data_IF_584936161883
#
_entry.id   IF_584936161883
#
_cell.length_a   1.000
_cell.length_b   1.000
_cell.length_c   1.000
_cell.angle_alpha   90.00
_cell.angle_beta   90.00
_cell.angle_gamma   90.00
#
_symmetry.space_group_name_H-M   'P 1'
#
loop_
_entity.id
_entity.type
_entity.pdbx_description
1 polymer ?
#
# COMPACT_ATOMS: atom_id res chain seq x y z
N UNK A 1 -4.21 -22.69 -17.23
CA UNK A 1 -4.08 -22.26 -15.73
C UNK A 1 -4.22 -23.41 -14.69
N UNK A 2 -3.51 -23.39 -13.84
CA UNK A 2 -3.66 -24.30 -12.74
C UNK A 2 -4.77 -24.65 -11.65
N UNK A 3 -5.29 -25.25 -11.57
CA UNK A 3 -6.23 -25.24 -10.00
C UNK A 3 -5.86 -24.70 -9.09
N UNK A 4 -4.71 -23.98 -8.71
CA UNK A 4 -4.64 -23.56 -7.60
C UNK A 4 -4.47 -22.10 -7.81
N UNK A 5 -4.42 -21.37 -8.56
CA UNK A 5 -4.63 -20.30 -9.24
C UNK A 5 -6.15 -19.59 -9.00
N UNK A 6 -6.59 -20.49 -9.14
CA UNK A 6 -8.48 -20.36 -8.89
C UNK A 6 -8.79 -20.08 -7.64
N UNK A 7 -8.34 -21.42 -7.33
CA UNK A 7 -8.75 -21.28 -5.64
C UNK A 7 -8.35 -20.17 -4.87
N UNK A 8 -6.97 -19.72 -4.98
CA UNK A 8 -6.81 -18.26 -4.58
C UNK A 8 -7.51 -16.94 -4.55
N UNK A 9 -7.74 -16.80 -5.53
CA UNK A 9 -8.84 -15.44 -6.48
C UNK A 9 -10.07 -16.26 -5.46
N UNK A 10 -10.81 -17.19 -5.03
CA UNK A 10 -12.15 -17.55 -4.77
C UNK A 10 -12.11 -18.07 -2.96
N UNK A 11 -10.55 -18.01 -2.88
CA UNK A 11 -10.46 -17.68 -1.13
C UNK A 11 -10.89 -16.33 -0.82
N UNK A 12 -10.52 -15.64 -1.70
CA UNK A 12 -11.23 -14.20 -1.50
C UNK A 12 -12.57 -13.65 -1.43
N UNK A 13 -13.22 -14.42 -2.17
CA UNK A 13 -15.04 -14.91 -2.67
C UNK A 13 -15.54 -16.30 -1.91
N UNK A 14 -14.79 -15.82 -0.90
CA UNK A 14 -15.17 -17.75 0.38
C UNK A 14 -16.58 -17.43 1.52
N UNK A 15 -17.59 -17.08 1.05
CA UNK A 15 -18.81 -17.11 2.11
C UNK A 15 -19.88 -17.38 1.18
N UNK A 16 -20.26 -18.25 0.90
CA UNK A 16 -21.38 -19.03 0.50
C UNK A 16 -22.06 -19.60 1.71
N UNK A 17 -23.17 -20.27 1.41
CA UNK A 17 -24.51 -19.59 2.65
C UNK A 17 -24.73 -21.52 3.60
N UNK A 18 -25.38 -20.42 4.68
CA UNK A 18 -26.41 -21.08 5.43
C UNK A 18 -26.00 -20.92 7.50
N UNK A 19 -27.19 -20.63 7.80
CA UNK A 19 -27.54 -20.85 9.21
C UNK A 19 -27.10 -19.54 9.63
N UNK A 20 -28.81 -19.15 10.27
CA UNK A 20 -28.93 -18.29 10.64
C UNK A 20 -28.54 -16.94 11.62
N UNK A 21 -27.86 -16.08 12.15
CA UNK A 21 -28.10 -14.55 13.02
C UNK A 21 -26.68 -14.11 12.69
N UNK A 22 -27.01 -12.99 11.25
CA UNK A 22 -26.08 -11.79 11.07
C UNK A 22 -25.06 -11.02 12.05
N UNK A 23 -25.75 -10.56 13.07
CA UNK A 23 -24.40 -10.29 14.14
C UNK A 23 -23.16 -10.94 14.33
N UNK A 24 -22.99 -12.59 14.67
CA UNK A 24 -22.11 -13.35 15.24
C UNK A 24 -20.90 -13.27 13.95
N UNK A 25 -21.52 -14.03 13.00
CA UNK A 25 -20.96 -13.99 11.79
C UNK A 25 -19.58 -12.46 11.64
N UNK A 26 -20.42 -11.30 11.64
CA UNK A 26 -19.29 -10.28 11.15
C UNK A 26 -18.67 -9.76 12.01
N UNK A 27 -18.53 -10.04 13.70
CA UNK A 27 -17.44 -10.36 14.49
C UNK A 27 -16.34 -11.20 14.36
N UNK A 28 -16.61 -12.00 13.90
CA UNK A 28 -15.65 -13.76 13.68
C UNK A 28 -15.01 -13.32 12.35
N UNK A 29 -15.53 -13.31 11.48
CA UNK A 29 -15.22 -13.01 10.02
C UNK A 29 -13.85 -11.67 9.91
N UNK A 30 -14.30 -10.96 11.27
CA UNK A 30 -13.26 -9.78 11.07
C UNK A 30 -12.40 -9.49 11.79
N UNK A 31 -12.22 -10.84 12.46
CA UNK A 31 -10.66 -11.06 13.40
C UNK A 31 -9.53 -11.84 12.50
N UNK A 32 -8.69 -11.13 11.80
CA UNK A 32 -7.72 -12.08 11.54
C UNK A 32 -7.12 -12.67 12.61
N UNK A 33 -6.02 -14.17 11.91
CA UNK A 33 -5.06 -14.22 13.20
C UNK A 33 -4.23 -13.30 13.36
N UNK A 34 -4.05 -13.66 14.19
CA UNK A 34 -2.72 -12.71 15.04
C UNK A 34 -2.03 -12.86 14.42
N UNK A 35 -1.02 -11.19 13.96
CA UNK A 35 -0.19 -11.38 13.20
C UNK A 35 1.00 -11.55 13.46
N UNK A 36 2.59 -11.89 13.59
CA UNK A 36 3.64 -11.92 14.59
C UNK A 36 4.84 -11.53 13.22
N UNK A 37 5.61 -10.85 13.37
CA UNK A 37 6.75 -10.52 12.67
C UNK A 37 7.58 -12.05 12.99
N UNK A 38 8.42 -12.33 11.47
CA UNK A 38 9.39 -13.29 11.40
C UNK A 38 10.39 -12.83 11.64
N UNK A 39 11.20 -14.02 12.43
CA UNK A 39 12.27 -14.12 13.72
C UNK A 39 13.24 -12.65 12.14
N UNK A 40 13.78 -12.35 12.98
CA UNK A 40 14.40 -10.83 12.46
C UNK A 40 14.27 -9.88 11.97
N UNK A 41 12.96 -9.97 12.31
CA UNK A 41 11.84 -8.33 12.69
C UNK A 41 11.66 -7.75 13.78
N UNK A 42 11.00 -7.04 13.65
CA UNK A 42 10.17 -6.10 15.17
C UNK A 42 9.12 -5.27 14.25
N UNK A 43 7.77 -5.13 14.62
CA UNK A 43 6.70 -4.38 14.40
C UNK A 43 6.72 -3.43 15.83
N UNK A 44 6.09 -2.21 15.37
CA UNK A 44 6.37 -1.08 16.09
C UNK A 44 4.77 -0.62 15.86
N UNK A 45 3.72 -0.16 16.33
CA UNK A 45 2.76 0.10 16.10
C UNK A 45 2.87 1.15 16.30
N UNK A 46 2.41 2.35 15.56
CA UNK A 46 2.17 4.03 16.12
C UNK A 46 0.69 4.61 16.05
N UNK A 47 0.21 5.32 16.58
CA UNK A 47 -0.77 5.81 16.57
C UNK A 47 -1.23 7.03 16.12
N UNK A 48 -1.82 7.74 15.59
CA UNK A 48 -2.27 9.13 14.62
C UNK A 48 -3.16 9.09 15.23
N UNK A 49 -3.17 10.49 15.36
CA UNK A 49 -4.89 11.39 15.96
C UNK A 49 -5.86 10.60 15.61
N UNK A 50 -6.19 10.11 14.15
CA UNK A 50 -7.43 9.55 13.17
C UNK A 50 -7.20 8.11 12.70
N UNK A 51 -5.83 8.06 12.77
CA UNK A 51 -5.63 6.22 11.88
C UNK A 51 -4.27 6.05 12.42
N UNK A 52 -4.08 4.65 12.41
CA UNK A 52 -2.91 4.08 12.73
C UNK A 52 -1.87 3.57 11.56
N UNK A 53 -0.43 3.23 12.52
CA UNK A 53 0.54 3.27 11.08
C UNK A 53 1.39 1.62 11.99
N UNK A 54 1.84 0.84 11.10
CA UNK A 54 3.14 0.23 11.98
C UNK A 54 4.32 -0.19 10.92
N UNK A 55 5.46 0.00 12.22
CA UNK A 55 6.20 0.43 11.52
C UNK A 55 7.73 -1.29 11.22
N UNK A 56 7.99 -1.49 10.17
CA UNK A 56 8.11 -2.93 10.43
C UNK A 56 10.19 -2.49 10.35
N UNK A 57 11.11 -3.05 11.34
CA UNK A 57 12.37 -2.95 11.13
C UNK A 57 13.02 -4.26 10.99
N UNK A 58 14.28 -4.39 11.03
CA UNK A 58 15.04 -5.31 11.32
C UNK A 58 15.72 -5.49 12.51
N UNK A 59 15.84 -6.36 13.24
CA UNK A 59 16.15 -6.76 14.23
C UNK A 59 17.91 -6.69 14.18
N UNK A 60 18.08 -6.00 14.63
CA UNK A 60 20.33 -6.17 14.31
C UNK A 60 20.69 -6.74 16.11
N UNK A 61 21.27 -7.45 15.78
CA UNK A 61 22.19 -8.33 16.94
C UNK A 61 22.85 -7.34 17.97
N UNK A 62 22.48 -6.44 17.82
CA UNK A 62 23.47 -5.21 18.60
C UNK A 62 22.33 -5.06 19.59
N UNK A 63 21.12 -5.47 19.79
CA UNK A 63 20.42 -4.81 20.74
C UNK A 63 19.62 -6.26 21.60
N UNK A 64 20.16 -7.66 21.23
CA UNK A 64 19.40 -8.70 22.01
C UNK A 64 19.95 -8.49 23.65
N UNK A 65 20.94 -7.55 23.73
CA UNK A 65 20.92 -7.87 25.96
C UNK A 65 20.96 -6.56 26.66
N UNK A 66 20.50 -5.42 26.22
CA UNK A 66 20.28 -4.83 26.59
C UNK A 66 18.46 -4.08 27.27
N UNK A 67 17.75 -4.30 26.47
CA UNK A 67 16.21 -3.48 26.38
C UNK A 67 15.39 -4.54 26.67
N UNK A 68 15.39 -5.28 27.06
CA UNK A 68 13.98 -6.21 27.86
C UNK A 68 14.01 -6.35 29.21
N UNK A 69 15.04 -6.11 30.03
CA UNK A 69 14.87 -4.97 31.46
C UNK A 69 13.94 -4.03 31.56
N UNK A 70 13.58 -3.09 31.08
CA UNK A 70 13.14 -1.87 31.17
C UNK A 70 11.26 -2.64 31.00
N UNK A 71 10.77 -3.30 30.30
CA UNK A 71 9.66 -3.94 30.21
C UNK A 71 8.85 -4.64 31.79
N UNK A 72 9.40 -4.20 32.91
CA UNK A 72 8.78 -5.18 34.09
C UNK A 72 9.14 -4.86 35.72
N UNK A 73 8.93 -3.37 35.22
CA UNK A 73 8.80 -2.84 36.86
C UNK A 73 7.79 -1.62 37.09
N UNK A 74 7.06 -1.71 38.11
CA UNK A 74 6.11 -1.05 39.04
C UNK A 74 5.41 0.63 38.64
N UNK A 75 4.48 0.66 38.28
CA UNK A 75 4.10 2.02 37.28
C UNK A 75 4.19 3.42 38.29
N UNK A 76 4.68 3.46 39.44
CA UNK A 76 4.79 4.14 40.30
C UNK A 76 5.84 5.38 40.60
N UNK A 77 6.95 5.33 39.55
CA UNK A 77 7.88 6.63 40.09
C UNK A 77 8.99 6.56 39.04
N UNK A 78 8.07 6.98 37.37
CA UNK A 78 9.42 7.34 36.40
C UNK A 78 8.87 9.06 36.14
N UNK A 79 10.13 9.67 35.74
CA UNK A 79 10.08 10.97 35.42
C UNK A 79 9.47 11.23 34.55
N UNK A 80 8.97 12.34 33.72
CA UNK A 80 8.30 12.70 32.51
C UNK A 80 9.17 13.17 31.58
N UNK A 81 9.50 11.75 30.52
CA UNK A 81 10.10 12.16 29.81
C UNK A 81 10.49 11.27 29.00
N UNK A 82 9.69 11.70 27.78
CA UNK A 82 10.63 11.31 26.03
C UNK A 82 10.74 9.98 25.57
N UNK A 83 11.03 8.63 26.71
CA UNK A 83 11.73 7.69 26.52
C UNK A 83 11.10 6.83 25.21
N UNK A 84 9.84 7.28 25.18
CA UNK A 84 9.07 6.29 23.75
C UNK A 84 9.51 7.01 21.99
N UNK A 85 9.45 8.30 22.09
CA UNK A 85 9.24 8.81 20.84
C UNK A 85 11.29 9.34 20.05
N UNK A 86 12.05 8.86 21.11
CA UNK A 86 13.54 8.90 21.00
C UNK A 86 13.97 7.47 20.22
N UNK A 87 13.66 6.13 20.87
CA UNK A 87 14.02 5.04 20.14
C UNK A 87 13.38 4.82 18.84
N UNK A 88 12.51 5.45 18.10
CA UNK A 88 11.81 5.29 16.74
C UNK A 88 12.44 5.94 15.63
N UNK A 89 12.68 7.69 15.98
CA UNK A 89 13.31 8.46 15.66
C UNK A 89 15.01 7.92 15.20
N UNK A 90 15.48 7.69 16.77
CA UNK A 90 17.01 7.04 16.18
C UNK A 90 17.31 5.69 15.45
N UNK A 91 16.27 4.84 15.14
CA UNK A 91 16.70 3.61 14.68
C UNK A 91 15.98 4.33 13.01
N UNK A 92 15.85 4.94 13.03
CA UNK A 92 15.50 5.60 11.56
C UNK A 92 16.35 6.40 11.00
N UNK A 93 17.17 7.25 11.63
CA UNK A 93 18.01 8.18 11.64
C UNK A 93 19.53 7.78 11.70
N UNK A 94 19.69 6.32 11.98
CA UNK A 94 21.43 5.82 12.72
C UNK A 94 21.75 5.49 11.54
N UNK A 95 20.88 5.00 10.57
CA UNK A 95 21.33 4.27 9.34
C UNK A 95 21.05 4.85 8.01
N UNK A 96 20.83 6.09 7.92
CA UNK A 96 20.55 6.09 6.80
C UNK A 96 19.49 5.75 5.76
N UNK A 97 18.79 4.54 6.13
CA UNK A 97 18.37 3.68 5.39
C UNK A 97 16.88 3.94 4.68
N UNK A 98 16.84 3.28 3.41
CA UNK A 98 15.36 3.70 2.81
C UNK A 98 14.46 3.20 3.66
N UNK A 99 13.43 4.13 3.76
CA UNK A 99 11.80 3.53 3.75
C UNK A 99 10.79 3.57 3.07
N UNK A 100 10.28 2.53 3.18
CA UNK A 100 9.16 2.02 2.26
C UNK A 100 7.91 3.14 3.00
N UNK A 101 6.77 3.54 2.81
CA UNK A 101 5.89 3.96 3.13
C UNK A 101 4.84 2.99 1.85
N UNK A 102 4.29 2.17 2.66
CA UNK A 102 3.31 1.37 1.82
C UNK A 102 1.66 1.56 2.26
N UNK A 103 1.18 1.78 1.53
CA UNK A 103 -0.16 2.17 1.20
C UNK A 103 -0.94 1.07 0.32
N UNK A 104 -1.76 0.77 1.30
CA UNK A 104 -2.90 -0.71 1.22
C UNK A 104 -3.78 -0.10 0.13
N UNK A 105 -4.48 -1.40 -0.76
CA UNK A 105 -4.82 -1.93 -1.26
C UNK A 105 -6.60 -1.96 -0.80
N UNK A 106 -7.34 -2.58 -1.44
CA UNK A 106 -8.80 -2.72 -1.37
C UNK A 106 -10.26 -1.11 -1.25
N UNK A 107 -9.81 -0.67 -2.35
CA UNK A 107 -10.85 -0.16 -3.41
C UNK A 107 -11.39 1.26 -1.95
N UNK A 108 -10.64 1.81 -1.30
CA UNK A 108 -10.32 2.72 0.14
C UNK A 108 -11.80 2.38 0.48
N UNK A 109 -11.80 1.32 0.94
CA UNK A 109 -13.21 0.94 1.55
C UNK A 109 -12.83 -0.24 2.07
N UNK A 110 -11.63 -1.08 2.04
CA UNK A 110 -11.31 -2.21 3.15
C UNK A 110 -10.24 -1.63 3.81
N UNK A 111 -9.68 -1.44 5.10
CA UNK A 111 -9.05 -1.35 5.83
C UNK A 111 -7.99 -2.68 5.87
N UNK A 112 -6.26 -2.35 6.36
CA UNK A 112 -5.22 -3.03 6.51
C UNK A 112 -5.50 -4.75 7.16
N UNK A 113 -4.69 -5.37 6.21
CA UNK A 113 -4.62 -6.31 6.37
C UNK A 113 -3.74 -7.37 6.43
N UNK A 114 -3.28 -8.40 6.69
CA UNK A 114 -2.38 -9.54 7.78
C UNK A 114 -1.26 -9.53 6.68
N UNK A 115 -1.98 -9.74 5.09
CA UNK A 115 -1.46 -9.77 3.72
C UNK A 115 -0.53 -8.89 3.50
N UNK A 116 -0.67 -7.79 3.73
CA UNK A 116 0.01 -6.23 3.85
C UNK A 116 1.30 -6.07 4.44
N UNK A 117 0.91 -6.83 5.86
CA UNK A 117 2.17 -7.30 6.59
C UNK A 117 3.13 -8.03 6.20
N UNK A 118 2.49 -9.09 5.25
CA UNK A 118 3.14 -10.00 4.32
C UNK A 118 4.11 -9.30 3.22
N UNK A 119 3.59 -8.13 2.67
CA UNK A 119 4.14 -7.17 1.51
C UNK A 119 5.12 -6.38 2.08
N UNK A 120 5.61 -5.93 3.65
CA UNK A 120 5.94 -5.09 4.59
C UNK A 120 7.13 -6.10 4.61
N UNK A 121 7.36 -7.69 4.89
CA UNK A 121 7.94 -8.37 4.96
C UNK A 121 9.07 -8.35 3.48
N UNK A 122 8.60 -8.63 2.19
CA UNK A 122 8.80 -8.34 1.25
C UNK A 122 9.61 -7.60 1.09
N UNK A 123 9.57 -6.25 1.08
CA UNK A 123 9.96 -5.03 0.82
C UNK A 123 11.52 -4.90 2.23
N UNK A 124 11.09 -5.35 2.86
CA UNK A 124 12.45 -4.86 4.02
C UNK A 124 13.26 -6.25 3.71
N UNK A 125 12.78 -7.38 3.30
CA UNK A 125 14.19 -8.58 3.10
C UNK A 125 14.67 -8.13 1.46
N UNK A 126 14.53 -7.16 0.90
CA UNK A 126 15.01 -6.52 -0.11
C UNK A 126 16.70 -6.10 0.40
N UNK A 127 18.08 -6.11 -0.87
CA UNK A 127 19.04 -5.43 -0.45
C UNK A 127 18.46 -3.73 0.14
N UNK A 128 19.64 -3.67 1.02
CA UNK A 128 19.32 -2.74 1.88
C UNK A 128 18.84 -1.64 3.20
N UNK A 129 18.04 -3.25 3.67
CA UNK A 129 17.48 -3.64 4.80
C UNK A 129 16.65 -2.63 5.11
N UNK A 130 15.54 -2.20 4.33
CA UNK A 130 14.69 -0.85 4.40
C UNK A 130 13.68 -1.31 5.82
N UNK A 131 13.46 0.16 6.11
CA UNK A 131 12.62 0.32 7.21
C UNK A 131 11.06 0.21 6.00
N UNK A 132 9.65 -0.46 6.69
CA UNK A 132 8.79 -0.21 6.22
C UNK A 132 7.65 0.04 7.19
N UNK A 133 7.17 1.36 6.80
CA UNK A 133 5.86 2.60 7.30
C UNK A 133 4.34 1.59 6.27
N UNK A 134 3.89 1.01 7.24
CA UNK A 134 2.50 0.66 7.13
C UNK A 134 1.24 1.88 7.08
N UNK A 135 0.66 1.94 6.19
CA UNK A 135 -0.48 3.08 7.18
C UNK A 135 -1.96 2.36 7.17
N UNK A 136 -2.58 2.32 7.88
CA UNK A 136 -3.96 1.99 7.99
C UNK A 136 -5.00 3.12 8.24
N UNK A 137 -5.04 3.23 6.69
CA UNK A 137 -5.72 4.68 6.77
C UNK A 137 -7.06 4.49 6.97
N UNK A 138 -7.93 5.41 7.58
CA UNK A 138 -9.35 5.91 7.00
C UNK A 138 -9.74 5.42 5.50
N UNK A 139 -10.97 4.77 6.00
CA UNK A 139 -11.75 4.26 4.78
C UNK A 139 -13.01 4.43 4.88
N UNK A 140 -13.89 5.02 3.25
CA UNK A 140 -15.38 4.79 3.20
C UNK A 140 -16.02 3.52 3.30
N UNK A 141 -17.27 3.92 3.69
CA UNK A 141 -18.04 5.55 3.84
C UNK A 141 -17.68 5.91 4.83
N UNK A 142 -17.38 5.94 6.13
CA UNK A 142 -16.80 6.14 7.40
C UNK A 142 -16.11 7.44 6.80
N UNK A 143 -15.38 7.30 6.31
CA UNK A 143 -13.96 8.90 6.06
C UNK A 143 -13.99 8.48 4.98
N UNK A 144 -14.92 9.18 4.02
CA UNK A 144 -14.56 9.40 2.39
C UNK A 144 -13.47 10.22 1.98
N UNK A 145 -13.38 10.49 0.74
CA UNK A 145 -11.92 11.34 0.26
C UNK A 145 -12.33 12.98 1.28
N UNK A 146 -11.54 13.63 1.63
CA UNK A 146 -10.19 13.63 1.31
C UNK A 146 -9.56 12.48 2.76
N UNK A 147 -10.16 12.02 3.87
CA UNK A 147 -9.95 11.20 4.79
C UNK A 147 -8.18 10.39 4.29
N UNK A 148 -8.12 9.10 3.70
CA UNK A 148 -7.02 8.62 3.13
C UNK A 148 -5.95 9.09 2.55
N UNK A 149 -6.33 10.59 1.80
CA UNK A 149 -4.89 11.17 1.18
C UNK A 149 -4.28 12.01 2.76
N UNK A 150 -5.47 12.36 3.43
CA UNK A 150 -5.07 13.64 4.85
C UNK A 150 -4.00 12.25 5.39
N UNK A 151 -3.86 11.12 5.98
CA UNK A 151 -3.73 10.39 6.36
C UNK A 151 -2.36 9.91 5.73
N UNK A 152 -1.94 9.19 4.37
CA UNK A 152 -0.89 9.04 3.43
C UNK A 152 -0.23 10.59 3.19
N UNK A 153 -0.73 11.45 3.66
CA UNK A 153 0.37 12.91 3.76
C UNK A 153 0.64 13.26 5.65
N UNK A 154 -0.17 12.87 6.02
CA UNK A 154 0.19 12.62 7.44
C UNK A 154 1.39 11.95 7.78
N UNK A 155 1.61 10.81 7.12
CA UNK A 155 2.31 9.50 7.34
C UNK A 155 3.99 9.73 6.86
N UNK A 156 3.27 11.10 5.46
CA UNK A 156 4.72 11.44 4.81
C UNK A 156 5.32 12.22 5.64
N UNK A 157 4.45 13.47 6.26
CA UNK A 157 5.29 14.21 7.01
C UNK A 157 5.99 13.89 8.50
N UNK A 158 5.44 13.08 8.90
CA UNK A 158 5.39 12.08 9.80
C UNK A 158 7.35 11.41 9.87
N UNK A 159 7.50 11.13 8.73
CA UNK A 159 8.97 10.28 8.05
C UNK A 159 9.84 11.47 7.87
N UNK A 160 9.24 12.25 7.06
CA UNK A 160 10.28 13.93 7.87
C UNK A 160 10.10 14.37 8.88
N UNK A 161 9.72 14.33 9.87
CA UNK A 161 9.56 14.99 11.17
C UNK A 161 10.64 13.68 12.11
N UNK A 162 10.68 12.75 11.86
CA UNK A 162 11.73 11.41 11.92
C UNK A 162 13.40 11.66 11.68
N UNK A 163 13.02 12.72 10.47
CA UNK A 163 14.65 13.27 10.04
C UNK A 163 14.67 12.51 8.81
N UNK A 164 13.67 11.38 8.37
CA UNK A 164 13.91 11.31 7.06
C UNK A 164 14.05 12.01 5.61
N UNK A 165 14.95 11.83 4.03
CA UNK A 165 15.13 12.91 3.32
C UNK A 165 13.68 12.45 2.29
N UNK A 166 13.36 13.59 1.49
CA UNK A 166 12.26 12.41 0.28
C UNK A 166 13.12 11.55 -0.48
N UNK A 167 14.45 11.75 -0.68
CA UNK A 167 15.41 11.36 -1.40
C UNK A 167 15.62 9.80 -0.89
N UNK A 168 14.84 9.45 0.76
CA UNK A 168 15.33 8.07 1.22
C UNK A 168 13.94 7.69 1.66
N UNK A 169 12.46 8.62 1.21
CA UNK A 169 11.20 7.84 1.18
C UNK A 169 11.30 7.08 -0.44
N UNK A 170 10.84 5.64 -0.28
CA UNK A 170 9.93 5.37 -1.38
C UNK A 170 8.71 4.80 -1.07
N UNK A 171 7.59 5.55 -2.25
CA UNK A 171 6.15 5.39 -1.80
C UNK A 171 5.96 3.97 -2.28
N UNK A 172 5.02 3.22 -2.01
CA UNK A 172 4.38 1.68 -2.65
C UNK A 172 3.15 1.85 -2.58
N UNK A 173 2.60 1.34 -3.25
CA UNK A 173 0.81 1.05 -3.19
C UNK A 173 0.06 -0.53 -4.05
N UNK A 174 -0.75 -0.52 -4.15
CA UNK A 174 -1.17 -1.52 -4.36
C UNK A 174 -2.85 -1.19 -5.01
N UNK A 175 -3.68 -1.90 -6.00
CA UNK A 175 -5.01 -0.82 -6.24
C UNK A 175 -5.26 0.43 -5.72
N UNK A 176 -6.45 0.91 -4.95
CA UNK A 176 -6.40 1.69 -4.22
C UNK A 176 -5.30 2.57 -3.42
N UNK A 177 -4.61 1.75 -3.61
CA UNK A 177 -2.89 1.99 -2.08
C UNK A 177 -2.04 2.93 -3.86
N UNK A 178 -2.25 2.19 -4.61
CA UNK A 178 -1.42 2.67 -5.71
C UNK A 178 -1.88 4.03 -6.64
N UNK A 179 -3.12 4.20 -6.87
CA UNK A 179 -3.79 5.36 -6.94
C UNK A 179 -3.34 6.41 -5.80
N UNK A 180 -3.15 6.08 -4.20
CA UNK A 180 -3.36 6.74 -3.58
C UNK A 180 -1.95 7.35 -3.41
N UNK A 181 -0.75 6.15 -3.73
CA UNK A 181 0.71 6.42 -3.70
C UNK A 181 0.85 8.09 -5.13
N UNK A 182 0.20 8.19 -6.36
CA UNK A 182 0.50 8.77 -7.28
C UNK A 182 -0.52 10.40 -6.81
N UNK A 183 -1.42 10.35 -5.67
CA UNK A 183 -2.24 11.44 -5.48
C UNK A 183 -1.56 12.30 -4.81
N UNK A 184 -0.87 11.35 -3.40
CA UNK A 184 0.12 12.03 -2.28
C UNK A 184 1.07 12.17 -3.05
N UNK A 185 2.05 11.80 -3.97
CA UNK A 185 2.91 12.71 -4.68
C UNK A 185 2.43 13.77 -5.79
N UNK A 186 1.42 13.77 -6.48
CA UNK A 186 0.90 15.24 -6.83
C UNK A 186 0.62 16.32 -5.88
N UNK A 187 -0.23 15.51 -4.47
CA UNK A 187 0.08 16.41 -3.40
C UNK A 187 0.98 17.53 -2.90
N UNK A 188 2.11 16.21 -2.61
CA UNK A 188 3.53 16.92 -2.34
C UNK A 188 4.03 17.70 -3.03
N UNK A 189 3.98 17.74 -4.42
CA UNK A 189 4.52 17.96 -5.37
C UNK A 189 3.82 19.94 -5.67
N UNK A 190 2.03 19.76 -5.34
CA UNK A 190 1.77 21.05 -5.44
C UNK A 190 2.29 22.26 -4.27
N UNK A 191 2.64 21.14 -3.51
CA UNK A 191 3.22 21.92 -1.62
C UNK A 191 4.05 22.43 -1.88
N UNK A 192 4.86 21.87 -3.03
CA UNK A 192 6.67 22.04 -2.72
C UNK A 192 7.37 21.33 -1.76
N UNK A 193 6.73 19.99 -1.27
CA UNK A 193 7.77 19.22 -0.51
C UNK A 193 8.64 18.59 -1.16
N UNK A 194 9.33 17.81 0.00
CA UNK A 194 10.39 16.59 -0.54
C UNK A 194 9.33 15.92 -1.25
N UNK A 195 9.54 15.47 -2.87
CA UNK A 195 9.25 14.35 -3.31
C UNK A 195 10.10 12.95 -2.83
N UNK A 196 9.07 11.98 -3.02
CA UNK A 196 9.89 10.80 -2.35
C UNK A 196 10.95 10.39 -3.64
N UNK A 197 11.82 9.39 -2.95
CA UNK A 197 12.91 8.92 -3.91
C UNK A 197 12.39 8.42 -5.56
N UNK A 198 11.30 7.29 -5.18
CA UNK A 198 10.39 6.16 -6.18
C UNK A 198 9.10 6.03 -6.20
N UNK A 199 8.29 5.66 -6.73
CA UNK A 199 6.92 5.14 -6.57
C UNK A 199 7.28 3.52 -6.76
N UNK A 200 6.46 2.67 -6.52
CA UNK A 200 5.99 1.34 -6.99
C UNK A 200 4.56 1.15 -6.72
N UNK A 201 4.40 0.78 -7.95
CA UNK A 201 2.75 0.85 -8.28
C UNK A 201 2.23 -0.32 -9.00
N UNK A 202 1.35 -1.03 -7.91
CA UNK A 202 0.87 -2.58 -8.31
C UNK A 202 -0.36 -2.42 -8.79
N UNK A 203 -1.07 -2.70 -10.28
CA UNK A 203 -2.29 -2.69 -10.84
C UNK A 203 -3.34 -1.20 -9.62
N UNK A 204 -2.09 -0.04 -10.32
CA UNK A 204 -2.79 1.11 -9.15
C UNK A 204 -4.07 1.59 -10.28
N UNK A 205 -5.43 1.75 -9.17
CA UNK A 205 -6.30 2.41 -9.77
C UNK A 205 -6.07 3.73 -9.87
N UNK A 206 -5.98 4.57 -10.92
CA UNK A 206 -6.14 5.59 -11.27
C UNK A 206 -7.18 6.64 -11.73
N UNK A 207 -8.05 5.70 -12.32
CA UNK A 207 -9.47 6.29 -12.36
C UNK A 207 -10.46 5.50 -11.97
N UNK A 208 -10.92 6.70 -11.12
CA UNK A 208 -12.68 6.06 -10.87
C UNK A 208 -13.60 6.67 -11.14
N UNK A 209 -13.44 7.54 -12.11
CA UNK A 209 -14.34 7.60 -13.29
C UNK A 209 -14.39 6.11 -13.98
N UNK A 210 -13.68 5.51 -14.71
CA UNK A 210 -14.24 4.03 -14.68
C UNK A 210 -14.15 4.37 -16.35
N UNK A 211 -13.33 5.20 -17.10
CA UNK A 211 -13.33 5.47 -18.56
C UNK A 211 -12.36 4.63 -19.44
N UNK A 212 -11.65 3.84 -19.02
CA UNK A 212 -10.65 2.73 -19.35
C UNK A 212 -11.17 1.75 -20.51
N UNK A 213 -10.47 1.48 -21.60
CA UNK A 213 -11.19 0.46 -22.71
C UNK A 213 -11.00 -0.83 -22.11
N UNK A 214 -10.30 -1.11 -21.25
CA UNK A 214 -9.99 -2.37 -19.89
C UNK A 214 -11.29 -2.87 -19.60
N UNK A 215 -12.01 -1.50 -18.81
CA UNK A 215 -13.15 -2.15 -18.07
C UNK A 215 -14.24 -3.02 -19.58
N UNK A 216 -13.88 -2.47 -20.33
CA UNK A 216 -15.24 -3.41 -21.08
C UNK A 216 -14.17 -4.46 -21.72
N UNK A 217 -13.30 -4.45 -22.37
CA UNK A 217 -12.43 -5.10 -23.12
C UNK A 217 -11.84 -6.54 -22.10
N UNK A 218 -11.74 -6.63 -20.64
CA UNK A 218 -11.09 -7.46 -20.09
C UNK A 218 -12.30 -8.05 -18.85
N UNK A 219 -14.12 -7.24 -19.35
CA UNK A 219 -14.66 -7.25 -18.38
C UNK A 219 -15.24 -9.34 -17.88
N UNK A 220 -15.26 -9.61 -18.78
CA UNK A 220 -15.32 -11.05 -18.68
C UNK A 220 -13.85 -11.76 -18.42
N UNK A 221 -12.60 -11.56 -18.84
CA UNK A 221 -11.30 -11.88 -17.83
C UNK A 221 -11.05 -11.48 -16.73
N UNK A 222 -11.38 -10.87 -15.71
CA UNK A 222 -11.17 -10.17 -14.60
C UNK A 222 -11.72 -11.12 -13.84
N UNK A 223 -11.47 -11.58 -13.02
CA UNK A 223 -11.83 -13.10 -11.82
C UNK A 223 -12.36 -12.34 -10.64
N UNK A 224 -11.94 -10.64 -10.44
CA UNK A 224 -12.09 -10.07 -9.42
C UNK A 224 -13.52 -9.09 -9.64
N UNK A 225 -13.27 -8.77 -10.67
CA UNK A 225 -13.89 -7.04 -10.66
C UNK A 225 -14.99 -7.22 -12.28
N UNK A 226 -14.78 -8.68 -13.10
CA UNK A 226 -15.20 -9.00 -14.20
C UNK A 226 -16.71 -9.20 -13.76
N UNK A 227 -17.73 -9.59 -14.86
CA UNK A 227 -18.77 -10.27 -14.99
C UNK A 227 -19.70 -9.37 -13.71
N UNK A 228 -19.54 -8.19 -13.31
CA UNK A 228 -20.86 -7.95 -12.64
C UNK A 228 -20.42 -6.10 -12.73
N UNK A 229 -21.26 -5.11 -12.95
CA UNK A 229 -21.14 -4.21 -12.63
C UNK A 229 -21.59 -3.14 -11.18
N UNK A 230 -22.06 -4.79 -10.40
CA UNK A 230 -22.25 -3.97 -9.01
C UNK A 230 -21.05 -4.10 -7.89
N UNK A 231 -20.11 -3.61 -8.46
CA UNK A 231 -18.57 -3.45 -7.67
C UNK A 231 -18.27 -2.42 -7.23
N UNK A 232 -17.08 -2.28 -6.32
CA UNK A 232 -16.48 -0.92 -5.80
C UNK A 232 -16.02 -0.59 -6.97
N UNK A 233 -15.71 -1.12 -7.93
CA UNK A 233 -14.94 -0.02 -9.67
C UNK A 233 -16.17 0.75 -10.16
N UNK A 234 -17.17 0.43 -10.15
CA UNK A 234 -18.30 1.63 -10.65
C UNK A 234 -18.45 2.34 -10.02
N UNK A 235 -19.10 1.66 -8.55
CA UNK A 235 -19.72 2.35 -7.55
C UNK A 235 -19.08 2.65 -6.40
N UNK A 236 -18.01 3.76 -6.05
CA UNK A 236 -17.35 4.08 -5.04
C UNK A 236 -17.78 4.85 -3.72
N UNK A 237 -18.22 4.87 -2.98
CA UNK A 237 -18.14 5.58 -1.94
C UNK A 237 -17.07 6.84 -1.39
N UNK A 238 -15.41 6.44 -2.08
CA UNK A 238 -14.90 7.25 -1.55
C UNK A 238 -14.65 8.67 -2.35
N UNK A 239 -15.05 9.22 -3.73
CA UNK A 239 -15.49 9.37 -3.55
C UNK A 239 -16.36 10.70 -3.42
N UNK A 240 -17.12 10.52 -2.37
CA UNK A 240 -18.43 11.10 -1.96
C UNK A 240 -19.06 11.91 -2.95
N UNK A 241 -19.41 13.29 -2.49
CA UNK A 241 -19.99 14.40 -3.62
C UNK A 241 -19.20 14.73 -4.35
N UNK A 242 -17.99 14.42 -4.62
CA UNK A 242 -16.79 15.20 -5.55
C UNK A 242 -17.07 14.78 -7.02
N UNK A 243 -16.65 15.35 -7.96
CA UNK A 243 -15.99 14.86 -9.12
C UNK A 243 -15.52 13.52 -9.02
N UNK A 244 -15.67 12.32 -9.88
CA UNK A 244 -14.56 11.40 -9.38
C UNK A 244 -13.33 11.55 -10.16
N UNK A 245 -13.46 12.40 -11.26
CA UNK A 245 -12.22 13.06 -12.43
C UNK A 245 -11.43 14.37 -11.32
N UNK A 246 -11.66 14.26 -10.30
CA UNK A 246 -10.42 15.31 -9.27
C UNK A 246 -9.26 14.77 -9.49
N UNK A 247 -7.95 15.42 -9.54
CA UNK A 247 -7.04 14.85 -9.70
C UNK A 247 -6.28 14.02 -8.35
N UNK A 248 -6.96 14.77 -7.42
CA UNK A 248 -6.17 13.54 -5.86
C UNK A 248 -7.48 12.70 -5.51
N UNK A 249 -8.21 12.67 -6.53
CA UNK A 249 -9.25 10.81 -6.04
C UNK A 249 -8.43 9.79 -7.60
N UNK A 250 -8.23 10.98 -8.44
CA UNK A 250 -8.00 9.92 -9.87
C UNK A 250 -7.01 10.46 -10.68
N UNK A 251 -5.73 9.87 -9.92
CA UNK A 251 -4.37 10.90 -10.38
C UNK A 251 -4.31 10.59 -11.87
N UNK A 252 -5.01 10.24 -12.02
CA UNK A 252 -5.05 10.03 -14.34
C UNK A 252 -4.97 11.55 -14.75
N UNK A 253 -5.86 12.34 -14.67
CA UNK A 253 -6.27 13.43 -14.58
C UNK A 253 -4.86 14.60 -13.96
N UNK A 254 -4.14 14.09 -12.89
CA UNK A 254 -3.12 15.21 -12.17
C UNK A 254 -1.93 15.62 -13.30
N UNK A 255 -1.19 16.26 -13.15
CA UNK A 255 0.11 16.74 -13.72
C UNK A 255 0.95 16.07 -13.42
N UNK A 256 1.77 14.92 -13.71
CA UNK A 256 3.07 14.08 -13.66
C UNK A 256 4.47 14.88 -13.93
N UNK A 257 4.56 16.45 -14.42
CA UNK A 257 5.79 16.69 -14.63
C UNK A 257 6.33 17.19 -13.29
N UNK A 258 7.72 16.52 -13.21
CA UNK A 258 8.45 16.53 -11.86
C UNK A 258 7.86 15.20 -11.27
N UNK A 259 7.64 14.50 -11.37
CA UNK A 259 7.41 12.94 -10.21
C UNK A 259 8.59 12.14 -10.57
N UNK A 260 8.84 11.62 -9.16
CA UNK A 260 10.32 11.00 -9.38
C UNK A 260 10.26 9.28 -10.37
N UNK A 261 10.98 8.72 -10.67
CA UNK A 261 11.20 7.89 -11.20
C UNK A 261 9.72 6.82 -10.85
N UNK A 262 8.83 5.94 -11.08
CA UNK A 262 7.98 5.37 -11.34
C UNK A 262 7.97 3.99 -12.01
N UNK A 263 7.76 2.55 -10.79
CA UNK A 263 7.43 1.36 -11.71
C UNK A 263 6.13 0.98 -11.18
N UNK A 264 5.22 0.58 -12.53
CA UNK A 264 3.77 0.26 -13.07
C UNK A 264 4.07 -1.18 -13.16
N UNK A 265 3.41 -2.22 -12.42
CA UNK A 265 3.26 -3.63 -12.39
C UNK A 265 1.79 -3.79 -12.49
N UNK A 266 1.50 -4.34 -14.21
CA UNK A 266 -0.32 -5.03 -13.95
C UNK A 266 -0.39 -5.93 -14.68
N UNK A 267 -1.59 -6.82 -14.63
CA UNK A 267 -2.07 -8.06 -15.09
C UNK A 267 -2.62 -7.30 -15.93
N UNK A 268 -2.40 -8.48 -17.31
CA UNK A 268 -3.31 -8.30 -18.59
C UNK A 268 -4.83 -8.73 -18.89
N UNK A 269 -4.88 -9.73 -17.88
CA UNK A 269 -6.81 -10.11 -17.58
C UNK A 269 -7.80 -8.57 -16.96
N UNK A 270 -6.83 -7.71 -16.29
CA UNK A 270 -7.32 -6.80 -15.47
C UNK A 270 -8.11 -5.95 -15.70
N UNK A 271 -9.32 -5.65 -15.69
CA UNK A 271 -10.03 -4.34 -15.70
C UNK A 271 -9.40 -2.95 -15.40
N UNK A 272 -8.15 -3.01 -14.69
CA UNK A 272 -7.69 -1.88 -14.07
C UNK A 272 -6.21 -1.96 -15.20
N UNK A 273 -6.06 -2.58 -16.00
CA UNK A 273 -5.22 -2.54 -17.51
C UNK A 273 -4.95 -1.18 -17.82
N UNK A 274 -5.78 -0.53 -18.30
CA UNK A 274 -5.88 1.11 -18.67
C UNK A 274 -5.64 1.56 -18.00
N UNK A 275 -6.08 1.88 -16.41
CA UNK A 275 -5.65 2.55 -15.78
C UNK A 275 -3.99 2.70 -15.43
N UNK A 276 -3.57 1.80 -15.38
CA UNK A 276 -1.59 1.77 -15.01
C UNK A 276 -1.20 2.28 -16.77
N UNK A 277 -2.13 1.76 -17.85
CA UNK A 277 -1.41 1.92 -18.93
C UNK A 277 -1.33 3.13 -19.59
N UNK A 278 -2.85 3.85 -19.05
CA UNK A 278 -3.20 5.57 -19.41
C UNK A 278 -1.82 6.39 -18.22
N UNK A 279 -1.78 6.00 -16.93
CA UNK A 279 -1.06 6.46 -16.04
C UNK A 279 -0.01 6.87 -16.24
N UNK A 280 0.65 5.05 -16.88
CA UNK A 280 2.74 5.53 -17.35
C UNK A 280 2.93 6.11 -18.61
N UNK A 281 1.57 6.01 -19.51
CA UNK A 281 1.72 6.70 -21.04
C UNK A 281 2.11 8.39 -20.62
N UNK A 282 0.70 8.73 -19.85
CA UNK A 282 0.85 10.33 -19.39
C UNK A 282 2.04 10.50 -18.86
N UNK A 283 2.76 9.91 -17.65
CA UNK A 283 4.10 10.60 -16.49
C UNK A 283 4.94 9.99 -17.69
N UNK A 284 5.08 9.00 -18.64
CA UNK A 284 6.35 9.43 -19.64
C UNK A 284 6.12 10.72 -20.88
N UNK A 285 5.15 11.03 -21.11
CA UNK A 285 4.96 11.97 -22.04
C UNK A 285 5.18 13.41 -21.34
N UNK A 286 4.88 13.40 -19.59
CA UNK A 286 5.13 14.16 -19.17
C UNK A 286 7.12 14.47 -18.75
N UNK A 287 7.72 13.72 -19.46
CA UNK A 287 9.05 13.27 -18.85
C UNK A 287 9.72 12.74 -18.09
N UNK A 288 8.76 11.80 -17.53
CA UNK A 288 9.34 11.43 -16.22
C UNK A 288 9.87 9.54 -16.43
N UNK A 289 10.38 9.38 -15.54
CA UNK A 289 11.07 7.92 -15.67
C UNK A 289 9.91 7.13 -15.38
N UNK A 290 9.98 5.94 -16.43
CA UNK A 290 8.59 5.17 -15.87
C UNK A 290 8.90 4.09 -16.80
N UNK A 291 9.03 2.59 -15.76
CA UNK A 291 9.08 1.44 -16.21
C UNK A 291 7.34 1.28 -16.18
N UNK A 292 6.89 0.26 -16.78
CA UNK A 292 5.73 -0.29 -17.05
C UNK A 292 5.95 -2.36 -17.89
N UNK A 293 4.85 -2.76 -17.25
CA UNK A 293 5.20 -4.04 -17.25
C UNK A 293 4.18 -4.77 -17.03
N UNK A 294 3.40 -5.36 -18.03
CA UNK A 294 2.14 -6.37 -17.96
C UNK A 294 2.47 -7.70 -17.87
N UNK A 295 2.26 -7.60 -17.04
CA UNK A 295 2.29 -9.33 -16.59
C UNK A 295 0.73 -10.22 -17.16
N UNK A 296 1.43 -10.57 -18.76
CA UNK A 296 0.01 -11.88 -19.43
C UNK A 296 -0.40 -12.45 -18.71
N UNK A 297 -1.91 -12.18 -19.02
CA UNK A 297 -2.89 -13.75 -18.29
C UNK A 297 -2.92 -13.37 -16.90
N UNK A 298 -2.39 -12.19 -15.78
CA UNK A 298 -2.30 -11.63 -14.70
C UNK A 298 -3.78 -11.56 -14.15
N UNK A 299 -3.95 -11.38 -12.93
CA UNK A 299 -5.41 -10.92 -12.59
C UNK A 299 -4.82 -9.94 -11.67
N UNK A 300 -5.92 -8.76 -11.10
CA UNK A 300 -5.98 -7.55 -9.89
C UNK A 300 -4.87 -8.02 -8.81
N UNK A 301 -4.05 -7.59 -8.75
CA UNK A 301 -2.81 -7.65 -7.52
C UNK A 301 -2.12 -9.14 -7.76
N UNK A 302 -1.88 -9.53 -8.86
CA UNK A 302 -1.36 -10.82 -8.44
C UNK A 302 -0.02 -11.39 -8.16
N UNK A 303 0.34 -10.02 -7.28
CA UNK A 303 1.74 -9.90 -6.50
C UNK A 303 1.28 -10.61 -5.10
N UNK A 304 -0.17 -10.60 -4.81
CA UNK A 304 -0.61 -11.67 -3.42
C UNK A 304 -0.89 -13.11 -3.26
N UNK A 305 0.14 -13.56 -4.66
CA UNK A 305 0.66 -15.22 -4.95
C UNK A 305 1.87 -14.96 -4.14
N UNK A 306 2.69 -13.78 -3.96
CA UNK A 306 3.66 -13.86 -2.67
C UNK A 306 5.15 -15.08 -3.60
N UNK A 307 5.19 -15.80 -2.89
CA UNK A 307 6.00 -16.90 -3.45
C UNK A 307 5.58 -17.68 -3.52
N UNK A 308 4.35 -18.51 -3.68
CA UNK A 308 3.79 -18.95 -4.32
C UNK A 308 3.14 -19.13 -5.76
N UNK A 309 3.07 -17.87 -6.45
CA UNK A 309 2.91 -17.88 -7.82
C UNK A 309 4.22 -17.44 -8.26
N UNK A 310 4.46 -17.95 -9.73
CA UNK A 310 6.10 -17.70 -10.61
C UNK A 310 5.92 -16.18 -10.78
N UNK A 311 4.50 -15.92 -11.44
CA UNK A 311 4.33 -14.42 -11.87
C UNK A 311 4.34 -13.22 -10.55
N UNK A 312 4.08 -13.75 -9.45
CA UNK A 312 4.42 -12.83 -8.47
C UNK A 312 5.74 -13.18 -7.96
N UNK A 313 6.34 -13.97 -8.22
CA UNK A 313 8.11 -13.72 -7.78
C UNK A 313 8.39 -12.99 -8.41
N UNK A 314 8.10 -13.23 -9.80
CA UNK A 314 8.80 -12.25 -10.53
C UNK A 314 8.84 -11.17 -10.69
N UNK A 315 7.28 -10.52 -10.47
CA UNK A 315 7.09 -8.93 -9.97
C UNK A 315 7.56 -8.46 -8.66
N UNK A 316 7.46 -9.05 -7.57
CA UNK A 316 8.69 -9.06 -6.49
C UNK A 316 10.18 -8.82 -6.54
N UNK A 317 10.73 -9.68 -8.06
CA UNK A 317 12.49 -9.51 -8.21
C UNK A 317 12.20 -8.28 -9.23
N UNK A 318 11.01 -7.70 -9.56
CA UNK A 318 11.46 -6.41 -10.44
C UNK A 318 11.78 -5.37 -9.92
N UNK A 319 10.41 -5.54 -8.88
CA UNK A 319 10.87 -4.63 -7.66
C UNK A 319 11.88 -4.46 -6.71
N UNK A 320 12.40 -5.59 -6.72
CA UNK A 320 13.90 -5.70 -5.74
C UNK A 320 14.58 -4.80 -7.33
N UNK A 321 15.02 -4.81 -8.29
CA UNK A 321 16.07 -4.86 -9.56
C UNK A 321 15.55 -2.79 -9.15
N UNK A 322 14.42 -2.43 -9.65
CA UNK A 322 13.77 -1.20 -9.68
C UNK A 322 14.63 -0.40 -8.16
N UNK A 323 14.60 -0.71 -7.08
CA UNK A 323 15.06 -0.17 -5.84
C UNK A 323 16.30 -0.06 -5.84
N UNK A 324 17.08 -0.83 -6.39
CA UNK A 324 18.46 -1.05 -6.19
C UNK A 324 19.24 0.01 -7.37
N UNK A 325 18.65 0.05 -8.50
CA UNK A 325 19.35 1.17 -9.35
C UNK A 325 18.88 2.70 -8.78
#
# INVERSE_FOLDING_TARGET
MSKNVIALATSLHGIGPLIQNGTFRKRVAEIEPPWHPPRGFSLVPIEMPDFSMELLLHQNEFFSNNSLEYLKTDDSNMPEDRAGKEDTAERLLTENREVVLQLHGGGYIGKMKNAYRDFAVLYARMPGERAVLSVDYRVAPEDPYPAALEDAYAAYQWLLEMGCRGSQIIVAGDSAGGGLALALCLYLKDKGEPLPKKLVLMSPWTDLAATGDSYETNFEKDPLFGNTTDSMIYSNAYYGENDPKTPYISPLYGNYEGFPPMLFQVGGSEMLLSDSARAAKKAKAAGCEVQLTIYDEMFHVFQLGMKKMKESREAWKEIEEFLTI
#
